data_IF_226904408033
#
_entry.id   IF_226904408033
#
_cell.length_a   1.000
_cell.length_b   1.000
_cell.length_c   1.000
_cell.angle_alpha   90.00
_cell.angle_beta   90.00
_cell.angle_gamma   90.00
#
_symmetry.space_group_name_H-M   'P 1'
#
loop_
_entity.id
_entity.type
_entity.pdbx_description
1 polymer ?
#
# COMPACT_ATOMS: atom_id res chain seq x y z
N UNK A 1 -0.80 3.55 10.59
CA UNK A 1 -1.01 4.73 10.06
C UNK A 1 -0.50 5.14 9.00
N UNK A 2 0.04 4.80 7.52
CA UNK A 2 0.95 4.69 7.21
C UNK A 2 0.91 6.75 6.86
N UNK A 3 2.38 7.12 6.96
CA UNK A 3 2.95 8.92 6.69
C UNK A 3 3.27 8.51 5.31
N UNK A 4 2.81 9.68 4.99
CA UNK A 4 2.77 10.17 3.25
C UNK A 4 4.46 11.15 3.37
N UNK A 5 5.10 10.41 2.53
CA UNK A 5 6.18 11.44 1.99
C UNK A 5 5.86 12.35 1.05
N UNK A 6 5.41 13.98 1.50
CA UNK A 6 5.28 14.60 0.56
C UNK A 6 6.25 14.77 -0.86
N UNK A 7 5.42 15.22 -2.06
CA UNK A 7 6.37 15.14 -3.26
C UNK A 7 7.65 13.94 -3.45
N UNK A 8 6.98 12.41 -3.31
CA UNK A 8 7.88 11.34 -3.34
C UNK A 8 6.49 10.02 -4.09
N UNK A 9 6.19 9.65 -4.45
CA UNK A 9 5.66 8.22 -4.66
C UNK A 9 5.80 6.58 -3.29
N UNK A 10 6.33 7.59 -2.47
CA UNK A 10 6.77 6.71 -1.71
C UNK A 10 5.73 6.53 -0.05
N UNK A 11 4.86 5.80 0.43
CA UNK A 11 4.39 5.18 1.59
C UNK A 11 4.85 4.37 2.61
N UNK A 12 4.82 5.16 3.96
CA UNK A 12 6.07 4.89 4.90
C UNK A 12 4.58 3.89 5.93
N UNK A 13 5.11 2.52 5.87
CA UNK A 13 4.46 1.54 6.42
C UNK A 13 4.58 2.25 8.39
N UNK A 14 3.67 2.25 9.20
CA UNK A 14 4.11 2.57 10.31
C UNK A 14 3.73 1.64 11.34
N UNK A 15 2.58 0.74 11.02
CA UNK A 15 1.90 -0.54 11.60
C UNK A 15 1.50 -1.38 10.98
N UNK A 16 2.03 -2.43 11.41
CA UNK A 16 0.97 -3.70 10.68
C UNK A 16 0.53 -4.72 11.20
N UNK A 17 -0.70 -5.17 11.47
CA UNK A 17 -1.70 -5.96 12.18
C UNK A 17 -1.03 -7.44 12.25
N UNK A 18 -0.82 -7.67 13.09
CA UNK A 18 -0.68 -9.50 13.82
C UNK A 18 -1.44 -10.28 13.16
N UNK A 19 -1.40 -11.24 11.95
CA UNK A 19 -1.84 -12.22 11.68
C UNK A 19 -2.41 -11.60 10.24
N UNK A 20 -2.57 -10.25 10.32
CA UNK A 20 -3.24 -10.08 8.58
C UNK A 20 -2.46 -9.90 7.31
N UNK A 21 -2.88 -9.78 6.37
CA UNK A 21 -2.14 -10.03 4.89
C UNK A 21 -0.52 -9.65 4.59
N UNK A 22 -0.66 -8.46 5.27
CA UNK A 22 0.85 -7.29 5.48
C UNK A 22 1.45 -8.63 6.23
N UNK A 23 1.33 -8.83 7.50
CA UNK A 23 2.31 -9.50 8.50
C UNK A 23 2.50 -10.69 7.76
N UNK A 24 1.77 -11.56 6.99
CA UNK A 24 1.58 -12.78 6.49
C UNK A 24 2.90 -12.57 5.29
N UNK A 25 2.64 -11.89 4.30
CA UNK A 25 3.26 -11.36 3.34
C UNK A 25 4.80 -10.63 3.84
N UNK A 26 5.22 -10.94 5.55
CA UNK A 26 6.25 -10.47 5.38
C UNK A 26 6.68 -8.45 5.66
N UNK A 27 5.53 -7.89 5.51
CA UNK A 27 5.61 -6.41 5.44
C UNK A 27 5.77 -6.17 7.07
N UNK A 28 6.71 -4.94 7.01
CA UNK A 28 7.53 -4.74 8.35
C UNK A 28 7.09 -3.10 8.86
N UNK A 29 7.18 -2.78 9.83
CA UNK A 29 7.26 -1.37 9.90
C UNK A 29 8.65 -0.61 9.76
N UNK A 30 8.15 0.22 9.07
CA UNK A 30 9.48 1.28 8.38
C UNK A 30 9.77 0.89 6.89
N UNK A 31 9.03 0.05 6.56
CA UNK A 31 9.30 -0.24 4.82
C UNK A 31 8.36 0.73 4.30
N UNK A 32 9.25 0.83 2.94
CA UNK A 32 8.41 2.15 2.38
C UNK A 32 8.12 1.45 1.15
N UNK A 33 6.17 1.20 0.81
CA UNK A 33 5.83 0.75 -0.45
C UNK A 33 6.03 2.29 -1.16
N UNK A 34 6.41 1.63 -2.80
CA UNK A 34 6.98 2.24 -3.83
C UNK A 34 6.14 2.11 -4.84
N UNK A 35 5.36 0.87 -5.20
CA UNK A 35 4.65 0.14 -6.10
C UNK A 35 3.76 -0.81 -5.73
N UNK A 36 2.57 -1.31 -7.09
CA UNK A 36 1.94 -2.45 -6.55
C UNK A 36 1.85 -3.05 -8.18
N UNK A 37 1.59 -4.30 -8.51
CA UNK A 37 1.76 -5.08 -9.59
C UNK A 37 2.59 -4.77 -10.65
N UNK A 38 3.64 -4.17 -10.65
CA UNK A 38 4.67 -4.17 -11.39
C UNK A 38 4.72 -2.78 -11.75
N UNK A 39 3.84 -1.67 -11.25
CA UNK A 39 3.58 -0.22 -11.64
C UNK A 39 4.56 0.64 -10.39
N UNK A 40 4.93 1.53 -10.69
CA UNK A 40 5.47 2.57 -9.59
C UNK A 40 4.23 3.04 -8.82
N UNK A 41 4.25 3.83 -8.19
CA UNK A 41 3.31 5.10 -7.56
C UNK A 41 3.77 6.16 -7.93
N UNK A 42 2.54 7.17 -8.70
CA UNK A 42 2.63 8.50 -8.77
C UNK A 42 3.06 9.23 -7.48
N UNK A 43 3.62 9.92 -7.65
CA UNK A 43 4.21 11.25 -6.70
C UNK A 43 3.00 12.13 -5.56
N UNK A 44 2.74 11.74 -4.92
CA UNK A 44 1.95 12.25 -3.85
C UNK A 44 2.11 13.97 -3.94
N UNK A 45 1.00 14.48 -4.11
CA UNK A 45 0.73 16.34 -4.37
C UNK A 45 1.13 16.72 -3.08
N UNK A 46 1.87 17.70 -3.10
CA UNK A 46 2.08 18.46 -2.22
C UNK A 46 1.19 19.49 -1.56
N UNK A 47 0.01 19.52 -2.53
CA UNK A 47 -0.47 20.92 -2.56
C UNK A 47 -2.00 20.52 -1.60
N UNK A 48 -2.19 20.53 -0.57
CA UNK A 48 -3.11 20.02 0.71
C UNK A 48 -5.03 20.05 -0.23
N UNK A 49 -4.91 20.93 -1.14
CA UNK A 49 -6.29 21.52 -1.83
C UNK A 49 -7.01 20.35 -2.66
N UNK A 50 -5.85 19.86 -3.11
CA UNK A 50 -5.65 18.41 -4.27
C UNK A 50 -6.70 17.11 -3.52
N UNK A 51 -6.58 17.22 -2.42
CA UNK A 51 -7.13 15.52 -1.92
C UNK A 51 -5.86 14.46 -1.82
N UNK A 52 -6.17 13.30 -1.26
CA UNK A 52 -5.49 12.89 -1.46
C UNK A 52 -4.73 12.04 -3.26
N UNK A 53 -4.26 12.93 -4.14
CA UNK A 53 -3.41 12.17 -5.29
C UNK A 53 -2.50 11.59 -5.17
N UNK A 54 -1.84 10.98 -5.99
CA UNK A 54 -0.54 10.26 -6.14
C UNK A 54 -0.36 9.11 -5.13
N UNK A 55 0.48 8.56 -4.38
CA UNK A 55 0.56 7.12 -3.86
C UNK A 55 -0.13 6.69 -2.82
N UNK A 56 -1.28 7.52 -2.75
CA UNK A 56 -1.87 6.87 -1.37
C UNK A 56 -3.22 6.20 -2.58
N UNK A 57 -3.61 7.03 -3.30
CA UNK A 57 -4.66 6.62 -4.38
C UNK A 57 -3.48 5.45 -5.00
N UNK A 58 -3.20 5.59 -5.57
CA UNK A 58 -2.76 4.26 -6.61
C UNK A 58 -2.88 2.98 -5.66
N UNK A 59 -2.05 3.14 -4.43
CA UNK A 59 -2.01 2.08 -3.33
C UNK A 59 -3.68 1.88 -3.39
N UNK A 60 -4.84 2.51 -3.10
CA UNK A 60 -6.01 2.36 -2.90
C UNK A 60 -6.85 1.72 -3.87
N UNK A 61 -6.44 2.05 -5.06
CA UNK A 61 -6.90 1.29 -6.12
C UNK A 61 -6.26 0.58 -6.38
N UNK A 62 -4.89 -0.28 -6.41
CA UNK A 62 -4.51 -1.68 -6.33
C UNK A 62 -5.07 -2.42 -5.33
N UNK A 63 -4.98 -2.37 -4.31
CA UNK A 63 -6.02 -3.31 -2.89
C UNK A 63 -7.47 -3.23 -3.94
N UNK A 64 -8.29 -2.15 -4.13
CA UNK A 64 -9.51 -2.31 -4.75
C UNK A 64 -9.87 -3.29 -5.67
N UNK A 65 -8.57 -3.73 -6.77
CA UNK A 65 -8.53 -4.31 -7.67
C UNK A 65 -8.00 -5.39 -7.58
N UNK A 66 -7.09 -5.83 -6.87
CA UNK A 66 -6.85 -6.96 -6.24
C UNK A 66 -8.16 -7.86 -5.20
N UNK A 67 -8.73 -7.25 -4.36
CA UNK A 67 -10.15 -7.38 -3.78
C UNK A 67 -11.00 -8.38 -4.67
N UNK A 68 -11.31 -7.53 -5.61
CA UNK A 68 -12.27 -7.75 -7.03
C UNK A 68 -11.89 -8.64 -7.98
N UNK A 69 -10.12 -9.10 -7.55
CA UNK A 69 -9.26 -9.95 -8.41
C UNK A 69 -8.95 -11.66 -7.83
N UNK A 70 -9.43 -11.93 -6.75
CA UNK A 70 -9.32 -12.98 -5.88
C UNK A 70 -8.34 -12.88 -5.09
N UNK A 71 -8.05 -11.38 -4.82
CA UNK A 71 -7.61 -11.28 -3.31
C UNK A 71 -5.49 -11.13 -3.16
N UNK A 72 -5.27 -11.41 -4.73
CA UNK A 72 -3.62 -11.21 -5.05
C UNK A 72 -3.31 -10.28 -5.25
N UNK A 73 -2.67 -9.30 -4.22
CA UNK A 73 -1.73 -8.08 -4.38
C UNK A 73 -0.19 -8.26 -4.43
N UNK A 74 0.62 -7.39 -5.21
CA UNK A 74 2.15 -7.69 -5.49
C UNK A 74 2.69 -6.28 -4.84
N UNK A 75 3.07 -6.36 -4.13
CA UNK A 75 3.69 -4.85 -3.04
C UNK A 75 5.28 -4.58 -3.72
N UNK A 76 5.67 -3.53 -3.94
CA UNK A 76 7.05 -3.31 -4.42
C UNK A 76 7.93 -2.36 -2.99
N UNK A 77 7.96 -2.55 -2.32
CA UNK A 77 8.89 -2.18 -0.75
C UNK A 77 10.49 -2.03 -1.08
N UNK A 78 10.67 -0.77 -0.40
CA UNK A 78 12.10 -0.60 0.11
C UNK A 78 12.34 -0.89 1.58
N UNK A 79 13.37 -2.04 1.78
CA UNK A 79 13.72 -2.72 2.63
C UNK A 79 14.59 -1.86 3.67
N UNK A 80 15.00 -1.19 4.93
CA UNK A 80 16.76 -0.92 5.26
C UNK A 80 17.15 -1.94 4.88
N UNK A 81 18.52 -1.79 4.67
CA UNK A 81 19.36 -2.95 4.88
C UNK A 81 19.18 -4.10 3.93
N UNK A 82 18.01 -4.07 3.00
CA UNK A 82 17.76 -5.00 2.26
C UNK A 82 17.81 -4.28 0.54
N UNK A 83 17.33 -3.01 0.53
CA UNK A 83 16.50 -2.65 -0.85
C UNK A 83 15.44 -2.77 -1.07
N UNK A 84 14.87 -3.35 -2.35
CA UNK A 84 14.07 -2.76 -3.14
C UNK A 84 13.34 -4.64 -3.15
N UNK A 85 12.22 -4.77 -2.72
CA UNK A 85 11.81 -6.30 -3.21
C UNK A 85 10.14 -6.42 -2.86
N UNK A 86 10.08 -7.51 -3.57
CA UNK A 86 8.30 -7.85 -3.79
C UNK A 86 7.75 -8.68 -2.81
N UNK A 87 6.90 -8.23 -2.40
CA UNK A 87 6.16 -8.87 -1.07
C UNK A 87 4.68 -9.73 -2.10
N UNK A 88 4.35 -10.47 -1.73
CA UNK A 88 3.00 -11.16 -2.60
C UNK A 88 2.02 -11.25 -1.27
N UNK A 89 1.18 -10.22 -1.37
CA UNK A 89 -0.17 -10.42 -0.46
C UNK A 89 -1.42 -11.47 -0.91
N UNK A 90 -2.12 -11.66 0.27
CA UNK A 90 -3.54 -12.21 -0.14
C UNK A 90 -4.83 -11.60 0.69
N UNK A 91 -5.03 -10.60 0.11
CA UNK A 91 -6.46 -9.84 0.41
C UNK A 91 -7.49 -10.61 0.53
N UNK A 92 -8.08 -11.31 1.55
CA UNK A 92 -9.50 -11.75 1.60
C UNK A 92 -10.58 -11.32 0.35
N UNK A 93 -11.34 -11.99 -0.32
CA UNK A 93 -12.76 -11.40 -0.93
C UNK A 93 -13.02 -9.70 -0.10
N UNK A 94 -13.42 -9.33 -1.14
CA UNK A 94 -13.80 -8.03 -0.93
C UNK A 94 -15.16 -8.60 0.19
N UNK A 95 -15.75 -7.45 0.86
CA UNK A 95 -16.39 -7.57 1.89
C UNK A 95 -16.44 -8.57 3.55
N UNK A 96 -14.96 -8.78 3.86
CA UNK A 96 -14.59 -8.87 5.37
C UNK A 96 -13.74 -7.87 5.97
N UNK A 97 -14.06 -6.20 5.38
CA UNK A 97 -12.85 -5.42 6.16
C UNK A 97 -13.62 -4.09 6.19
N UNK A 98 -15.20 -4.18 5.74
CA UNK A 98 -15.98 -3.25 6.17
C UNK A 98 -15.37 -2.03 5.20
N UNK A 99 -16.59 -1.01 4.69
CA UNK A 99 -16.12 0.29 3.88
C UNK A 99 -14.86 0.59 3.63
N UNK A 100 -14.41 0.67 2.98
CA UNK A 100 -12.70 1.55 2.59
C UNK A 100 -12.48 2.48 2.82
N UNK A 101 -13.86 3.06 2.94
CA UNK A 101 -14.11 4.51 3.05
C UNK A 101 -14.76 5.83 4.97
N UNK A 102 -14.37 5.96 5.15
CA UNK A 102 -15.40 6.59 6.02
C UNK A 102 -16.15 7.20 5.34
N UNK A 103 -17.63 7.53 5.99
CA UNK A 103 -18.44 7.95 5.50
C UNK A 103 -18.57 9.40 5.53
#
# INVERSE_FOLDING_TARGET
>A
MCDLVPGTGLISVTSVTPGGPGANAGLLRGDLIQGAEGVLFSTTATDDGMGFVGALQDLAMAVDRAEGNGGALTLRVIRSGVGAINLSLNLNPAGTLGPAWPA
#
